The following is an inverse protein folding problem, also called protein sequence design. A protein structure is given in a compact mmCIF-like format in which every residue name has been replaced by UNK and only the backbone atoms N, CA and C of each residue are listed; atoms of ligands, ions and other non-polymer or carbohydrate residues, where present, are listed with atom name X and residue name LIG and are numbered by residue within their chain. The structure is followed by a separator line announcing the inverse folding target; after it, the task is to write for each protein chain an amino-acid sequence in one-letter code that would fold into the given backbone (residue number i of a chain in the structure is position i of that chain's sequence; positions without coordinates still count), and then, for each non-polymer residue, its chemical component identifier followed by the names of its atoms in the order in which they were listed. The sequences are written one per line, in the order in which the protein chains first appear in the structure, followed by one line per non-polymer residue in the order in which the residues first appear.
data_IF_572430760370
#
_entry.id   IF_572430760370
#
_cell.length_a   1.000
_cell.length_b   1.000
_cell.length_c   1.000
_cell.angle_alpha   90.00
_cell.angle_beta   90.00
_cell.angle_gamma   90.00
#
_symmetry.space_group_name_H-M   'P 1'
#
loop_
_entity.id
_entity.type
_entity.pdbx_description
1 polymer ?
#
# COMPACT_ATOMS: atom_id res chain seq x y z
N UNK A 1 -20.20 -78.50 -17.62
CA UNK A 1 -20.08 -77.36 -16.97
C UNK A 1 -18.81 -76.87 -17.70
N UNK A 2 -18.89 -76.81 -19.15
CA UNK A 2 -17.91 -75.55 -20.08
C UNK A 2 -19.26 -74.68 -20.62
N UNK A 3 -20.11 -74.93 -20.61
CA UNK A 3 -20.91 -73.41 -20.86
C UNK A 3 -21.56 -72.37 -20.56
N UNK A 4 -21.25 -72.59 -18.65
CA UNK A 4 -21.51 -71.71 -17.64
C UNK A 4 -20.49 -70.74 -17.59
N UNK A 5 -19.24 -70.94 -17.82
CA UNK A 5 -17.72 -70.14 -18.04
C UNK A 5 -17.66 -68.84 -18.92
N UNK A 6 -18.38 -69.69 -20.20
CA UNK A 6 -18.23 -67.93 -21.11
C UNK A 6 -19.43 -67.34 -21.12
N UNK A 7 -19.94 -67.32 -20.52
CA UNK A 7 -21.56 -66.57 -19.88
C UNK A 7 -21.21 -65.64 -19.09
N UNK A 8 -20.41 -65.90 -17.95
CA UNK A 8 -19.85 -65.70 -16.80
C UNK A 8 -18.94 -64.57 -17.53
N UNK A 9 -18.15 -64.66 -18.30
CA UNK A 9 -16.65 -63.85 -18.73
C UNK A 9 -17.49 -62.81 -19.73
N UNK A 10 -18.27 -62.95 -20.52
CA UNK A 10 -19.32 -62.00 -21.30
C UNK A 10 -20.09 -60.68 -20.22
N UNK A 11 -20.95 -61.24 -19.32
CA UNK A 11 -21.26 -60.73 -18.39
C UNK A 11 -20.59 -59.72 -17.59
N UNK A 12 -18.97 -60.28 -17.02
CA UNK A 12 -18.23 -59.26 -16.31
C UNK A 12 -17.68 -58.23 -17.29
N UNK A 13 -17.32 -58.40 -18.46
CA UNK A 13 -16.77 -57.54 -19.98
C UNK A 13 -17.36 -56.53 -19.88
N UNK A 14 -19.38 -56.61 -20.20
CA UNK A 14 -19.79 -55.76 -19.99
C UNK A 14 -20.24 -54.34 -18.92
N UNK A 15 -19.94 -55.37 -17.41
CA UNK A 15 -19.48 -54.64 -16.10
C UNK A 15 -18.80 -53.62 -15.85
N UNK A 16 -17.47 -53.98 -16.47
CA UNK A 16 -16.36 -53.58 -16.22
C UNK A 16 -16.37 -52.19 -17.11
N UNK A 17 -17.28 -52.27 -18.74
CA UNK A 17 -17.62 -50.87 -19.10
C UNK A 17 -18.41 -49.71 -18.25
N UNK A 18 -19.40 -50.24 -17.54
CA UNK A 18 -20.60 -49.28 -16.53
C UNK A 18 -19.81 -49.05 -15.45
N UNK A 19 -18.68 -49.54 -14.89
CA UNK A 19 -18.05 -48.90 -13.58
C UNK A 19 -16.74 -47.49 -13.60
N UNK A 20 -16.56 -47.02 -15.05
CA UNK A 20 -16.12 -45.53 -15.35
C UNK A 20 -16.88 -44.83 -16.16
N UNK A 21 -17.96 -44.42 -15.83
CA UNK A 21 -18.67 -43.23 -16.16
C UNK A 21 -18.73 -42.05 -15.71
N UNK A 22 -17.33 -41.39 -15.19
CA UNK A 22 -16.78 -40.50 -14.00
C UNK A 22 -16.90 -39.29 -15.32
N UNK A 23 -18.26 -38.99 -15.58
CA UNK A 23 -18.52 -37.24 -15.84
C UNK A 23 -17.64 -36.45 -15.51
N UNK A 24 -16.72 -36.07 -16.71
CA UNK A 24 -15.77 -34.98 -16.07
C UNK A 24 -16.52 -33.69 -15.96
N UNK A 25 -16.47 -33.47 -14.59
CA UNK A 25 -17.29 -32.36 -13.67
C UNK A 25 -15.82 -30.93 -13.71
N UNK A 26 -14.85 -30.93 -14.20
CA UNK A 26 -13.65 -30.16 -14.07
C UNK A 26 -12.95 -30.19 -15.39
N UNK A 27 -12.86 -29.22 -16.29
CA UNK A 27 -11.90 -28.92 -17.42
C UNK A 27 -11.24 -26.87 -16.84
N UNK A 28 -9.86 -27.05 -17.86
CA UNK A 28 -8.91 -25.87 -17.91
C UNK A 28 -9.36 -25.79 -19.07
N UNK A 29 -10.19 -26.54 -20.64
CA UNK A 29 -10.47 -26.00 -21.68
C UNK A 29 -12.15 -26.55 -22.08
N UNK A 30 -12.65 -25.68 -22.25
CA UNK A 30 -13.74 -25.84 -22.81
C UNK A 30 -14.41 -24.45 -23.84
N UNK A 31 -15.37 -24.08 -24.25
CA UNK A 31 -15.78 -22.67 -25.19
C UNK A 31 -16.09 -22.06 -24.05
N UNK A 32 -17.07 -22.15 -23.45
CA UNK A 32 -17.07 -21.17 -21.65
C UNK A 32 -15.99 -20.61 -21.48
N UNK A 33 -14.55 -21.55 -21.27
CA UNK A 33 -12.90 -20.94 -20.81
C UNK A 33 -12.79 -19.63 -21.90
N UNK A 34 -13.16 -20.32 -23.25
CA UNK A 34 -13.07 -19.23 -24.72
C UNK A 34 -13.70 -17.84 -24.86
N UNK A 35 -14.95 -17.89 -24.24
CA UNK A 35 -15.69 -16.92 -24.10
C UNK A 35 -15.31 -15.91 -22.86
N UNK A 36 -14.85 -16.74 -21.51
CA UNK A 36 -14.44 -15.94 -20.64
C UNK A 36 -13.25 -14.98 -20.44
N UNK A 37 -11.87 -15.54 -21.38
CA UNK A 37 -11.09 -15.19 -21.75
C UNK A 37 -11.32 -13.63 -22.96
N UNK A 38 -12.20 -14.33 -23.73
CA UNK A 38 -12.70 -12.92 -24.75
C UNK A 38 -13.35 -11.30 -24.41
N UNK A 39 -13.52 -12.22 -22.49
CA UNK A 39 -14.51 -11.06 -22.12
C UNK A 39 -13.57 -10.31 -20.99
N UNK A 40 -12.42 -11.33 -20.89
CA UNK A 40 -11.47 -10.05 -20.41
C UNK A 40 -10.52 -9.17 -21.44
N UNK A 41 -10.12 -9.83 -22.65
CA UNK A 41 -9.94 -8.99 -23.61
C UNK A 41 -10.41 -8.02 -23.73
N UNK A 42 -11.92 -7.81 -23.99
CA UNK A 42 -12.94 -7.45 -24.12
C UNK A 42 -13.14 -6.11 -22.99
N UNK A 43 -12.51 -6.42 -21.74
CA UNK A 43 -12.42 -4.92 -21.00
C UNK A 43 -11.03 -4.45 -20.99
N UNK A 44 -9.99 -4.91 -21.24
CA UNK A 44 -8.33 -4.68 -21.68
C UNK A 44 -9.11 -3.39 -22.75
N UNK A 45 -8.98 -4.02 -23.85
CA UNK A 45 -9.37 -3.53 -25.17
C UNK A 45 -10.71 -2.24 -25.14
N UNK A 46 -11.42 -2.35 -24.22
CA UNK A 46 -12.26 -1.21 -23.40
C UNK A 46 -13.35 -1.45 -24.92
N UNK A 47 -13.59 -2.87 -25.40
CA UNK A 47 -15.28 -2.84 -26.60
C UNK A 47 -16.23 -3.21 -26.15
N UNK A 48 -16.25 -2.98 -24.62
CA UNK A 48 -17.52 -3.20 -24.26
C UNK A 48 -18.38 -3.79 -24.71
N UNK A 49 -18.20 -5.17 -25.61
CA UNK A 49 -18.87 -5.82 -26.14
C UNK A 49 -19.52 -6.58 -25.40
N UNK A 50 -21.33 -6.52 -25.22
CA UNK A 50 -21.97 -7.39 -24.41
C UNK A 50 -22.59 -8.63 -25.03
N UNK A 51 -22.54 -8.76 -25.91
CA UNK A 51 -23.62 -10.10 -26.88
C UNK A 51 -22.89 -11.65 -26.18
N UNK A 52 -21.51 -11.38 -24.96
CA UNK A 52 -21.69 -12.65 -24.27
C UNK A 52 -22.29 -12.57 -23.32
N UNK A 53 -23.20 -12.44 -22.55
CA UNK A 53 -24.80 -11.99 -21.53
C UNK A 53 -25.63 -12.45 -22.37
N UNK A 54 -26.28 -12.85 -21.45
CA UNK A 54 -28.25 -12.95 -21.35
C UNK A 54 -28.33 -11.54 -21.15
N UNK A 55 -29.64 -10.94 -21.72
CA UNK A 55 -30.25 -9.96 -21.46
C UNK A 55 -30.16 -9.72 -19.32
N UNK A 56 -30.52 -10.99 -19.02
CA UNK A 56 -31.18 -10.81 -17.94
C UNK A 56 -30.70 -11.60 -17.08
N UNK A 57 -29.01 -11.34 -17.30
CA UNK A 57 -27.65 -11.63 -16.88
C UNK A 57 -27.81 -10.69 -15.69
N UNK A 58 -26.77 -10.87 -14.17
CA UNK A 58 -26.87 -9.95 -13.15
C UNK A 58 -25.00 -10.23 -12.63
N UNK A 59 -24.88 -9.22 -12.94
CA UNK A 59 -23.54 -8.95 -12.12
C UNK A 59 -23.17 -8.16 -10.89
N UNK A 60 -22.48 -8.77 -10.00
CA UNK A 60 -22.57 -9.12 -8.81
C UNK A 60 -20.66 -8.36 -8.68
N UNK A 61 -20.61 -7.01 -7.76
CA UNK A 61 -19.02 -7.00 -7.87
C UNK A 61 -18.84 -6.61 -6.03
N UNK A 62 -18.13 -7.28 -4.99
CA UNK A 62 -18.11 -7.15 -4.00
C UNK A 62 -19.22 -7.10 -3.32
N UNK A 63 -20.22 -7.37 -3.69
CA UNK A 63 -21.78 -7.11 -2.50
C UNK A 63 -22.70 -8.40 -3.43
N UNK A 64 -23.50 -8.54 -2.94
CA UNK A 64 -24.60 -9.53 -2.93
C UNK A 64 -26.07 -8.98 -3.22
N UNK A 65 -26.26 -7.71 -2.68
CA UNK A 65 -27.44 -6.59 -2.55
C UNK A 65 -28.03 -5.91 -3.77
N UNK A 66 -26.97 -5.71 -4.55
CA UNK A 66 -27.53 -4.69 -5.66
C UNK A 66 -26.35 -5.21 -6.64
N UNK A 67 -27.52 -5.89 -7.82
CA UNK A 67 -26.88 -6.74 -9.22
C UNK A 67 -26.56 -5.24 -10.00
N UNK A 68 -25.99 -5.49 -11.17
CA UNK A 68 -26.30 -4.47 -12.32
C UNK A 68 -26.36 -5.58 -13.52
N UNK A 69 -26.90 -4.98 -14.55
CA UNK A 69 -26.84 -5.80 -16.29
C UNK A 69 -25.93 -5.52 -16.32
N UNK A 70 -25.70 -6.14 -18.00
CA UNK A 70 -24.45 -5.75 -19.00
C UNK A 70 -24.11 -4.28 -19.30
N UNK A 71 -25.15 -3.64 -19.51
CA UNK A 71 -25.17 -2.51 -19.85
C UNK A 71 -25.01 -1.70 -18.64
N UNK A 72 -25.46 -1.64 -17.76
CA UNK A 72 -24.52 -0.77 -16.29
C UNK A 72 -23.97 -1.17 -15.89
N UNK A 73 -23.06 -2.65 -16.33
CA UNK A 73 -21.62 -3.18 -15.77
C UNK A 73 -20.78 -2.65 -16.78
N UNK A 74 -21.23 -2.07 -18.10
CA UNK A 74 -20.00 -0.99 -18.77
C UNK A 74 -19.85 0.18 -18.57
N UNK A 75 -21.58 0.78 -17.57
CA UNK A 75 -21.18 2.32 -17.28
C UNK A 75 -20.28 2.33 -16.07
N UNK A 76 -20.30 1.31 -15.07
CA UNK A 76 -19.57 1.23 -14.16
C UNK A 76 -18.12 0.99 -14.21
N UNK A 77 -17.59 0.29 -15.28
CA UNK A 77 -16.47 0.18 -16.16
C UNK A 77 -15.67 1.76 -16.24
N UNK A 78 -16.90 2.35 -17.47
CA UNK A 78 -16.45 3.58 -17.83
C UNK A 78 -16.28 5.09 -16.86
N UNK A 79 -17.52 4.70 -15.98
CA UNK A 79 -17.31 5.78 -14.80
C UNK A 79 -15.96 5.30 -14.23
N UNK A 80 -14.91 4.42 -14.07
CA UNK A 80 -13.78 4.51 -13.08
C UNK A 80 -12.91 4.22 -14.08
N UNK A 81 -12.67 4.48 -15.38
CA UNK A 81 -11.87 4.69 -16.26
C UNK A 81 -11.19 6.20 -16.33
N UNK A 82 -12.02 7.18 -15.93
CA UNK A 82 -11.64 8.42 -15.53
C UNK A 82 -10.65 8.22 -14.38
N UNK A 83 -10.40 7.72 -13.57
CA UNK A 83 -9.19 7.86 -12.19
C UNK A 83 -7.84 6.85 -12.40
N UNK A 84 -7.72 6.30 -14.28
CA UNK A 84 -6.52 6.21 -14.19
C UNK A 84 -6.55 5.66 -15.97
N UNK A 85 -5.16 6.70 -16.00
CA UNK A 85 -3.84 6.58 -17.18
C UNK A 85 -3.92 5.23 -17.77
N UNK A 86 -4.17 4.03 -17.40
CA UNK A 86 -3.80 2.92 -17.96
C UNK A 86 -4.45 1.79 -16.42
N UNK A 87 -5.46 0.77 -17.22
CA UNK A 87 -5.93 -0.14 -16.47
C UNK A 87 -6.22 -1.52 -17.57
N UNK A 88 -5.75 -2.88 -16.25
CA UNK A 88 -6.40 -3.34 -17.36
C UNK A 88 -5.96 -4.93 -16.50
N UNK A 89 -6.45 -6.37 -17.02
CA UNK A 89 -5.91 -7.35 -16.22
C UNK A 89 -4.56 -7.47 -17.28
N UNK A 90 -3.84 -8.23 -15.79
CA UNK A 90 -1.91 -8.56 -16.72
C UNK A 90 -2.12 -9.93 -17.52
N UNK A 91 -1.06 -9.88 -18.12
CA UNK A 91 -1.40 -11.74 -19.10
C UNK A 91 -0.38 -12.31 -18.45
N UNK A 92 -0.06 -12.18 -16.84
CA UNK A 92 0.57 -13.24 -16.54
C UNK A 92 -0.20 -14.48 -16.14
N UNK A 93 0.29 -15.66 -17.32
CA UNK A 93 -0.71 -16.80 -17.29
C UNK A 93 -2.21 -16.78 -15.71
N UNK A 94 -3.15 -15.92 -15.96
CA UNK A 94 -4.49 -16.64 -15.57
C UNK A 94 -4.57 -17.97 -15.06
N UNK A 95 -5.29 -18.19 -14.26
CA UNK A 95 -5.97 -19.71 -14.51
C UNK A 95 -7.29 -19.81 -14.61
N UNK A 96 -7.80 -20.80 -15.28
CA UNK A 96 -9.41 -20.68 -15.84
C UNK A 96 -9.58 -22.04 -15.43
N UNK A 97 -11.05 -22.53 -14.38
CA UNK A 97 -10.98 -23.73 -14.64
C UNK A 97 -12.70 -23.48 -14.80
N UNK A 98 -13.42 -24.61 -15.57
CA UNK A 98 -14.84 -24.75 -15.84
C UNK A 98 -15.03 -26.15 -14.94
N UNK A 99 -16.16 -25.66 -14.02
CA UNK A 99 -16.70 -26.45 -13.36
C UNK A 99 -18.44 -27.29 -13.51
N UNK A 100 -18.86 -28.48 -13.32
CA UNK A 100 -20.41 -28.71 -13.61
C UNK A 100 -20.73 -29.18 -11.82
N UNK A 101 -21.70 -28.44 -11.50
CA UNK A 101 -22.02 -28.82 -9.96
C UNK A 101 -23.14 -30.26 -10.18
N UNK A 102 -23.40 -30.42 -9.23
CA UNK A 102 -24.56 -31.22 -8.43
C UNK A 102 -25.64 -31.11 -9.42
N UNK A 103 -26.04 -29.94 -9.86
CA UNK A 103 -27.34 -29.55 -10.02
C UNK A 103 -27.00 -29.30 -11.96
N UNK A 104 -26.09 -29.68 -12.11
CA UNK A 104 -25.81 -29.80 -13.80
C UNK A 104 -25.72 -28.44 -14.42
N UNK A 105 -25.22 -27.71 -13.39
CA UNK A 105 -25.10 -25.62 -14.11
C UNK A 105 -23.45 -26.04 -14.16
N UNK A 106 -23.23 -25.16 -15.22
CA UNK A 106 -22.29 -24.79 -15.51
C UNK A 106 -21.29 -23.37 -15.45
N UNK A 107 -19.86 -23.53 -14.93
CA UNK A 107 -19.38 -22.33 -13.75
C UNK A 107 -18.37 -22.27 -14.70
N UNK A 108 -17.51 -21.05 -14.84
CA UNK A 108 -15.98 -20.73 -15.06
C UNK A 108 -15.62 -20.26 -14.33
N UNK A 109 -14.51 -19.99 -13.42
CA UNK A 109 -13.76 -19.60 -12.38
C UNK A 109 -11.99 -18.77 -12.67
N UNK A 110 -11.66 -17.69 -12.50
CA UNK A 110 -10.34 -17.50 -13.15
C UNK A 110 -9.93 -16.25 -12.23
N UNK A 111 -8.35 -16.31 -11.52
CA UNK A 111 -7.86 -15.64 -10.92
C UNK A 111 -7.03 -14.39 -11.42
N UNK A 112 -7.35 -13.91 -12.34
CA UNK A 112 -6.65 -12.70 -12.89
C UNK A 112 -5.73 -11.63 -12.10
N UNK A 113 -4.50 -11.11 -12.22
CA UNK A 113 -3.96 -9.80 -11.73
C UNK A 113 -4.71 -8.65 -12.85
N UNK A 114 -5.42 -7.95 -11.83
CA UNK A 114 -5.81 -5.86 -12.55
C UNK A 114 -4.57 -5.15 -12.06
N UNK A 115 -4.31 -4.54 -12.99
CA UNK A 115 -3.26 -3.44 -12.53
C UNK A 115 -3.77 -2.29 -13.35
N UNK A 116 -4.11 -1.22 -12.44
CA UNK A 116 -4.16 0.41 -12.93
C UNK A 116 -3.29 1.19 -12.35
N UNK A 117 -2.85 2.12 -13.46
CA UNK A 117 -1.75 3.55 -13.06
C UNK A 117 -3.21 4.43 -12.68
N UNK A 118 -3.30 5.58 -11.70
CA UNK A 118 -4.22 6.63 -11.34
C UNK A 118 -3.38 7.45 -11.89
N UNK A 119 -4.45 8.30 -12.70
CA UNK A 119 -4.20 9.15 -13.50
C UNK A 119 -3.58 10.75 -12.88
N UNK A 120 -3.77 11.00 -11.61
CA UNK A 120 -3.00 12.07 -10.94
C UNK A 120 -1.71 12.00 -10.52
N UNK A 121 -1.32 11.22 -10.10
CA UNK A 121 -0.09 10.83 -9.53
C UNK A 121 0.62 9.57 -9.81
N UNK A 122 0.44 8.60 -10.80
CA UNK A 122 0.82 7.49 -11.51
C UNK A 122 1.76 6.67 -10.47
N UNK A 123 0.41 6.45 -9.52
CA UNK A 123 1.05 5.35 -8.49
C UNK A 123 0.38 4.02 -8.98
N UNK A 124 0.56 2.92 -9.55
CA UNK A 124 0.39 1.77 -9.66
C UNK A 124 -0.16 0.61 -8.74
N UNK A 125 -1.33 0.30 -9.11
CA UNK A 125 -2.04 -0.41 -7.69
C UNK A 125 -2.26 -1.79 -8.82
N UNK A 126 -2.14 -2.89 -7.82
CA UNK A 126 -2.28 -4.26 -8.34
C UNK A 126 -2.86 -4.95 -7.34
N UNK A 127 -4.15 -5.64 -8.02
CA UNK A 127 -5.53 -6.63 -7.49
C UNK A 127 -5.69 -7.46 -7.67
N UNK A 128 -5.13 -8.57 -6.68
CA UNK A 128 -5.48 -10.20 -7.45
C UNK A 128 -7.17 -9.91 -7.55
N UNK A 129 -7.63 -10.71 -8.49
CA UNK A 129 -9.38 -10.91 -8.48
C UNK A 129 -9.64 -12.36 -8.50
N UNK A 130 -10.82 -12.76 -7.89
CA UNK A 130 -11.96 -13.63 -8.30
C UNK A 130 -12.61 -13.47 -9.13
N UNK A 131 -12.72 -13.80 -9.85
CA UNK A 131 -14.21 -13.67 -11.19
C UNK A 131 -15.11 -15.44 -11.44
N UNK A 132 -16.09 -15.41 -11.21
CA UNK A 132 -17.17 -16.66 -11.63
C UNK A 132 -17.88 -16.11 -11.92
N UNK A 133 -18.29 -17.01 -13.72
CA UNK A 133 -19.16 -16.94 -14.05
C UNK A 133 -20.03 -17.86 -14.48
N UNK A 134 -21.66 -17.94 -14.35
CA UNK A 134 -22.46 -18.91 -14.50
C UNK A 134 -23.10 -19.07 -15.77
N UNK A 135 -23.24 -19.88 -16.83
CA UNK A 135 -23.49 -19.99 -17.84
C UNK A 135 -25.10 -20.99 -18.17
N UNK A 136 -25.57 -20.21 -19.02
CA UNK A 136 -26.76 -21.13 -19.45
C UNK A 136 -26.97 -20.84 -21.30
N UNK A 137 -26.91 -22.58 -22.17
CA UNK A 137 -27.23 -22.00 -23.61
C UNK A 137 -25.99 -21.28 -24.22
N UNK A 138 -24.58 -21.15 -23.55
CA UNK A 138 -23.38 -20.52 -24.09
C UNK A 138 -23.52 -19.12 -23.74
N UNK A 139 -24.26 -18.07 -23.06
CA UNK A 139 -24.33 -17.10 -22.54
C UNK A 139 -23.94 -17.18 -20.98
N UNK A 140 -23.31 -15.94 -20.34
CA UNK A 140 -23.12 -15.85 -19.46
C UNK A 140 -24.79 -14.92 -18.75
N UNK A 141 -25.20 -15.88 -17.82
CA UNK A 141 -26.64 -15.28 -17.07
C UNK A 141 -26.07 -14.74 -15.26
N UNK A 142 -25.26 -14.62 -15.03
CA UNK A 142 -25.13 -14.67 -13.57
C UNK A 142 -22.72 -14.13 -13.81
N UNK A 143 -22.25 -13.43 -13.33
CA UNK A 143 -21.44 -12.91 -12.87
C UNK A 143 -21.00 -12.65 -11.31
N UNK A 144 -19.87 -13.02 -10.59
CA UNK A 144 -19.48 -12.28 -9.63
C UNK A 144 -17.71 -12.59 -9.72
N UNK A 145 -17.11 -10.96 -8.95
CA UNK A 145 -16.53 -10.83 -9.12
C UNK A 145 -16.12 -10.32 -7.32
N UNK A 146 -14.97 -10.66 -7.00
CA UNK A 146 -14.54 -10.32 -5.61
C UNK A 146 -12.76 -9.86 -5.64
N UNK A 147 -12.76 -8.95 -4.69
CA UNK A 147 -11.13 -8.54 -5.01
C UNK A 147 -11.42 -7.36 -3.59
N UNK A 148 -10.14 -7.33 -3.13
CA UNK A 148 -9.55 -5.62 -1.84
C UNK A 148 -9.86 -4.18 -3.02
N UNK A 149 -10.66 -3.82 -2.43
CA UNK A 149 -10.70 -2.51 -3.40
C UNK A 149 -9.92 -1.19 -2.34
N UNK A 150 -9.78 -1.70 -1.03
CA UNK A 150 -8.79 -0.80 -0.20
C UNK A 150 -7.73 -0.01 -0.70
N UNK A 151 -6.56 -0.60 -1.35
CA UNK A 151 -5.72 -0.03 -2.10
C UNK A 151 -5.69 0.78 -3.04
N UNK A 152 -7.24 0.96 -3.84
CA UNK A 152 -7.25 2.28 -4.63
C UNK A 152 -8.36 2.76 -4.22
N UNK A 153 -9.15 3.02 -3.19
CA UNK A 153 -10.18 4.11 -2.13
C UNK A 153 -8.34 4.72 -1.53
N UNK A 154 -7.69 4.00 -0.79
CA UNK A 154 -6.70 5.02 0.17
C UNK A 154 -5.98 5.70 -1.11
N UNK A 155 -5.59 5.24 -1.44
CA UNK A 155 -4.88 6.23 -2.66
C UNK A 155 -5.31 7.06 -3.56
N UNK A 156 -6.78 7.37 -3.33
CA UNK A 156 -7.74 8.39 -4.15
C UNK A 156 -7.65 8.85 -2.73
N UNK A 157 -8.11 8.55 -1.83
CA UNK A 157 -8.12 9.74 -0.75
C UNK A 157 -6.54 10.23 -0.10
N UNK A 158 -5.56 9.48 -0.23
CA UNK A 158 -4.17 10.06 0.06
C UNK A 158 -4.41 11.80 -1.10
N UNK A 159 -4.64 10.74 -2.52
CA UNK A 159 -4.32 12.23 -3.61
C UNK A 159 -5.40 13.32 -2.80
N UNK A 160 -6.65 13.20 -2.39
CA UNK A 160 -7.55 14.20 -2.15
C UNK A 160 -7.00 14.82 -0.60
N UNK A 161 -6.73 14.29 -0.03
CA UNK A 161 -5.93 14.92 1.20
C UNK A 161 -4.59 16.10 0.99
N UNK A 162 -3.60 15.58 -0.06
CA UNK A 162 -3.17 16.18 -0.33
C UNK A 162 -3.35 17.18 -1.18
N UNK A 163 -4.39 17.06 -1.99
CA UNK A 163 -5.19 18.25 -2.98
C UNK A 163 -5.82 19.68 -1.48
N UNK A 164 -6.42 19.02 -0.76
CA UNK A 164 -6.80 19.47 0.01
C UNK A 164 -6.36 20.17 1.01
N UNK A 165 -5.01 20.06 1.59
CA UNK A 165 -3.83 20.58 1.96
C UNK A 165 -3.91 22.12 2.32
N UNK A 166 -4.01 22.46 3.39
CA UNK A 166 -4.38 24.08 4.09
C UNK A 166 -2.88 24.32 3.53
N UNK A 167 -2.95 26.06 3.11
CA UNK A 167 -1.52 26.86 3.11
C UNK A 167 -1.08 26.57 4.30
N UNK A 168 -1.59 26.91 5.14
CA UNK A 168 -0.54 26.76 6.90
C UNK A 168 -0.42 25.30 6.98
N UNK A 169 -0.66 24.02 6.45
CA UNK A 169 0.05 22.61 6.56
C UNK A 169 0.66 22.75 5.61
N UNK A 170 1.17 23.51 4.06
CA UNK A 170 1.92 23.34 2.98
C UNK A 170 3.21 24.67 3.97
N UNK A 171 2.56 25.51 4.85
CA UNK A 171 3.76 26.24 5.30
C UNK A 171 5.03 25.41 6.25
N UNK A 172 3.70 24.69 7.33
CA UNK A 172 4.33 23.78 8.31
C UNK A 172 5.06 22.33 7.59
N UNK A 173 5.15 21.88 5.98
CA UNK A 173 5.98 20.83 5.52
C UNK A 173 6.94 21.43 5.47
N UNK A 174 6.67 22.52 4.67
CA UNK A 174 8.19 23.29 4.23
C UNK A 174 9.21 24.03 5.16
N UNK A 175 8.44 24.30 6.78
CA UNK A 175 9.15 24.93 7.29
C UNK A 175 9.87 23.01 8.32
N UNK A 176 9.07 22.49 8.33
CA UNK A 176 10.16 21.12 8.68
C UNK A 176 10.99 20.52 7.55
N UNK A 177 10.82 20.42 6.61
CA UNK A 177 11.90 20.40 5.15
C UNK A 177 13.03 21.43 5.51
N UNK A 178 12.84 22.71 5.87
CA UNK A 178 14.41 23.74 5.88
C UNK A 178 14.62 23.22 7.36
N UNK A 179 13.80 23.25 8.63
CA UNK A 179 14.77 22.19 9.60
C UNK A 179 15.95 21.19 9.68
N UNK A 180 15.49 20.27 8.90
CA UNK A 180 16.21 18.84 8.00
C UNK A 180 17.73 19.36 7.75
N UNK A 181 16.51 20.16 6.41
CA UNK A 181 18.36 21.12 5.97
C UNK A 181 19.46 21.69 6.57
N UNK A 182 18.59 22.58 7.79
CA UNK A 182 19.79 23.69 8.79
C UNK A 182 20.03 22.59 9.76
N UNK A 183 19.77 21.47 10.58
CA UNK A 183 20.19 20.26 10.81
C UNK A 183 21.85 20.06 10.04
N UNK A 184 21.42 19.09 8.96
CA UNK A 184 22.44 18.63 8.13
C UNK A 184 23.41 19.45 7.90
N UNK A 185 23.17 20.76 7.71
CA UNK A 185 23.80 21.60 7.36
C UNK A 185 24.78 22.49 8.32
N UNK A 186 24.49 22.13 9.38
CA UNK A 186 24.37 23.30 10.75
C UNK A 186 23.98 24.46 10.42
N UNK A 187 22.76 24.95 9.77
CA UNK A 187 22.84 26.19 9.69
C UNK A 187 21.62 26.62 10.25
N UNK A 188 22.39 27.75 11.11
CA UNK A 188 21.24 27.79 12.19
C UNK A 188 20.42 29.40 11.65
N UNK A 189 21.27 30.45 10.19
CA UNK A 189 20.45 31.15 9.90
C UNK A 189 18.61 30.65 9.42
N UNK A 190 18.64 29.60 8.47
CA UNK A 190 17.68 28.69 8.33
C UNK A 190 16.92 28.31 9.27
N UNK A 191 17.42 27.65 10.78
CA UNK A 191 17.14 27.05 11.48
C UNK A 191 16.11 28.79 12.16
N UNK A 192 16.92 29.96 12.22
CA UNK A 192 16.05 30.91 12.57
C UNK A 192 15.58 31.52 12.14
N UNK A 193 15.40 31.16 10.67
CA UNK A 193 13.83 31.73 9.59
C UNK A 193 12.96 31.02 9.57
N UNK A 194 12.93 29.94 10.50
CA UNK A 194 11.87 28.74 10.26
C UNK A 194 11.19 28.76 11.65
N UNK A 195 11.57 29.03 13.19
CA UNK A 195 11.02 29.28 14.38
C UNK A 195 11.53 30.69 14.86
N UNK A 196 9.67 30.11 15.66
CA UNK A 196 10.02 31.66 16.68
C UNK A 196 11.05 31.80 17.58
N UNK A 197 11.35 32.77 17.72
CA UNK A 197 12.49 33.35 18.62
C UNK A 197 12.85 32.60 19.69
N UNK A 198 11.63 32.43 20.48
CA UNK A 198 10.89 31.53 21.87
C UNK A 198 10.85 30.54 21.19
N UNK A 199 11.56 29.53 20.61
CA UNK A 199 11.23 28.29 20.28
C UNK A 199 11.86 27.50 21.57
N UNK A 200 10.95 26.57 22.10
CA UNK A 200 11.55 25.45 23.26
C UNK A 200 11.51 23.74 22.67
N UNK A 201 12.75 23.94 22.56
CA UNK A 201 13.02 22.11 22.67
C UNK A 201 12.94 21.87 23.96
N UNK A 202 11.94 20.41 24.24
CA UNK A 202 12.60 19.50 25.28
C UNK A 202 12.80 18.55 24.20
N UNK A 203 13.54 17.52 24.88
CA UNK A 203 13.92 16.26 24.66
C UNK A 203 13.77 15.24 26.36
N UNK A 204 12.97 13.84 25.91
CA UNK A 204 12.64 13.29 27.06
C UNK A 204 11.83 13.84 28.25
N UNK A 205 10.88 14.58 27.98
CA UNK A 205 10.28 15.95 29.24
C UNK A 205 11.40 16.65 30.06
N UNK A 206 12.61 16.96 29.78
CA UNK A 206 13.90 17.72 29.79
C UNK A 206 13.71 19.64 29.08
N UNK A 207 14.03 20.45 29.15
CA UNK A 207 14.25 21.49 28.69
C UNK A 207 15.38 21.76 27.99
N UNK A 208 15.84 21.54 27.05
CA UNK A 208 17.39 21.39 26.02
C UNK A 208 17.50 23.20 25.49
N UNK A 209 16.32 23.45 25.32
CA UNK A 209 16.33 25.19 24.63
C UNK A 209 15.43 26.26 24.86
N UNK A 210 15.43 27.08 25.35
CA UNK A 210 14.43 27.88 25.67
C UNK A 210 14.65 29.04 24.80
N UNK A 211 15.03 29.33 23.18
CA UNK A 211 15.45 30.04 22.17
C UNK A 211 15.93 29.82 21.60
N UNK A 212 16.36 30.60 20.11
CA UNK A 212 17.06 30.08 18.78
C UNK A 212 18.53 29.41 19.06
N UNK A 213 19.04 30.70 20.08
CA UNK A 213 20.38 30.56 20.57
C UNK A 213 20.77 29.45 21.15
N UNK A 214 20.30 29.06 22.04
CA UNK A 214 20.19 27.95 23.36
C UNK A 214 19.91 26.82 22.21
N UNK A 215 19.02 26.80 20.77
CA UNK A 215 18.59 25.32 19.85
C UNK A 215 20.31 25.24 18.81
N UNK A 216 20.75 26.67 18.94
CA UNK A 216 21.57 26.56 17.87
C UNK A 216 22.97 26.50 18.77
N UNK A 217 23.06 26.03 19.58
CA UNK A 217 24.09 25.90 20.53
C UNK A 217 23.92 24.26 20.92
N UNK A 218 22.68 23.74 20.78
CA UNK A 218 22.86 22.28 20.70
C UNK A 218 22.93 21.62 19.25
N UNK A 219 22.95 22.45 18.33
CA UNK A 219 23.44 21.61 17.11
C UNK A 219 24.99 21.78 17.42
N UNK A 220 25.46 23.23 17.53
CA UNK A 220 27.28 22.70 17.44
C UNK A 220 27.14 21.15 18.60
N UNK A 221 26.54 21.22 19.51
CA UNK A 221 27.22 20.05 20.61
C UNK A 221 27.24 18.41 19.27
N UNK A 222 26.04 18.53 18.84
CA UNK A 222 26.43 17.61 17.64
C UNK A 222 26.95 17.35 16.54
N UNK A 223 27.43 18.66 16.06
CA UNK A 223 28.06 18.72 14.70
C UNK A 223 29.80 18.89 14.86
N UNK A 224 29.67 19.00 16.71
CA UNK A 224 31.26 19.31 17.53
C UNK A 224 31.87 17.70 17.38
N UNK A 225 31.00 16.73 17.90
CA UNK A 225 30.80 15.28 18.49
C UNK A 225 30.95 14.67 17.00
N UNK A 226 30.04 15.24 15.98
CA UNK A 226 29.97 14.21 14.89
C UNK A 226 29.66 15.56 13.70
N UNK A 227 31.20 15.36 12.98
CA UNK A 227 31.11 16.37 11.94
C UNK A 227 30.13 16.14 10.59
N UNK A 228 29.84 14.47 10.38
CA UNK A 228 29.30 13.78 9.79
C UNK A 228 27.87 13.14 9.83
N UNK A 229 27.08 14.62 10.66
CA UNK A 229 25.99 13.96 11.47
C UNK A 229 24.95 14.85 10.16
N UNK A 230 24.08 13.18 10.22
CA UNK A 230 22.97 14.05 9.17
C UNK A 230 21.26 13.32 9.95
N UNK A 231 20.68 14.22 9.74
CA UNK A 231 18.95 14.14 10.11
C UNK A 231 18.36 13.32 8.57
N UNK A 232 17.90 12.38 9.08
CA UNK A 232 16.77 12.07 7.49
C UNK A 232 15.47 11.89 8.29
N UNK A 233 14.52 12.15 7.50
CA UNK A 233 13.00 12.44 7.52
C UNK A 233 12.63 11.24 7.06
N UNK A 234 12.20 10.27 8.14
CA UNK A 234 11.78 9.02 7.75
C UNK A 234 10.02 9.01 7.53
N UNK A 235 8.78 9.93 8.36
CA UNK A 235 7.63 10.01 8.31
C UNK A 235 7.31 11.43 8.81
N UNK A 236 6.12 12.26 7.51
CA UNK A 236 5.69 13.19 8.82
C UNK A 236 4.40 13.32 8.37
N UNK A 237 3.96 13.84 9.65
CA UNK A 237 2.07 13.63 9.56
C UNK A 237 1.98 15.03 10.03
N UNK A 238 1.05 15.44 9.27
CA UNK A 238 0.70 16.99 9.95
C UNK A 238 -0.54 17.08 9.88
N UNK A 239 -1.17 17.22 11.35
CA UNK A 239 -2.51 17.69 11.99
C UNK A 239 -3.17 18.72 12.44
N UNK A 240 -3.66 20.09 11.81
CA UNK A 240 -3.65 21.46 11.98
C UNK A 240 -2.61 21.93 12.02
N UNK A 241 -1.83 22.52 13.73
CA UNK A 241 -1.29 23.20 13.54
C UNK A 241 0.31 21.95 14.36
N UNK A 242 0.37 21.31 14.14
CA UNK A 242 1.28 20.78 14.76
C UNK A 242 1.80 19.33 13.28
N UNK A 243 3.21 19.09 13.40
CA UNK A 243 3.72 17.95 12.96
C UNK A 243 4.38 17.09 13.58
N UNK A 244 4.61 16.10 13.32
CA UNK A 244 4.95 14.43 14.01
C UNK A 244 5.56 13.77 12.99
N UNK A 245 6.52 13.24 13.54
CA UNK A 245 8.07 13.21 12.98
C UNK A 245 8.63 12.19 13.11
N UNK A 246 8.73 11.22 12.34
CA UNK A 246 9.95 10.30 12.73
C UNK A 246 10.88 10.47 11.94
N UNK A 247 12.29 10.19 12.60
CA UNK A 247 13.34 10.89 12.58
C UNK A 247 14.47 9.53 12.08
N UNK A 248 15.89 9.85 11.45
CA UNK A 248 16.59 9.12 11.61
C UNK A 248 17.81 9.97 11.84
N UNK A 249 18.67 9.67 12.88
CA UNK A 249 20.11 10.43 13.19
C UNK A 249 21.18 9.30 12.93
N UNK A 250 22.47 9.56 12.22
CA UNK A 250 23.65 9.19 11.90
C UNK A 250 25.05 9.77 12.09
N UNK A 251 26.08 9.64 12.61
CA UNK A 251 27.47 10.37 12.54
C UNK A 251 28.34 9.51 12.77
N UNK A 252 29.68 9.91 12.90
CA UNK A 252 30.74 9.15 13.36
C UNK A 252 31.44 10.20 14.33
N UNK A 253 31.71 9.54 15.60
CA UNK A 253 32.09 10.30 16.63
C UNK A 253 33.68 10.22 16.60
N UNK A 254 33.81 12.12 16.33
CA UNK A 254 35.16 12.52 16.15
C UNK A 254 35.64 13.51 17.14
N UNK A 255 34.87 14.46 17.56
CA UNK A 255 34.89 15.27 19.04
C UNK A 255 34.70 14.57 20.54
N UNK A 256 34.63 15.07 21.09
CA UNK A 256 34.40 15.25 22.59
C UNK A 256 32.58 15.11 22.07
N UNK A 257 32.03 14.53 23.49
CA UNK A 257 30.72 14.41 23.09
C UNK A 257 30.41 13.98 24.74
N UNK A 258 29.30 14.84 25.25
CA UNK A 258 28.37 14.71 26.51
C UNK A 258 29.43 14.66 27.57
N UNK A 259 31.30 15.11 27.60
CA UNK A 259 31.72 14.96 28.66
C UNK A 259 33.16 13.79 28.15
N UNK A 260 32.69 12.96 27.28
CA UNK A 260 33.31 11.85 27.07
C UNK A 260 34.19 11.89 25.71
N UNK A 261 35.59 11.11 25.92
CA UNK A 261 36.71 12.06 24.76
C UNK A 261 36.22 11.09 23.30
N UNK A 262 36.93 11.47 22.08
CA UNK A 262 35.88 10.47 20.94
C UNK A 262 36.34 9.08 20.75
N UNK A 263 35.83 8.76 20.04
CA UNK A 263 35.63 7.09 20.01
C UNK A 263 36.33 6.64 18.52
N UNK A 264 35.72 7.61 17.27
CA UNK A 264 35.81 7.11 16.40
C UNK A 264 34.76 6.10 15.79
N UNK A 265 33.75 5.53 16.71
CA UNK A 265 32.49 4.53 15.90
C UNK A 265 31.07 5.69 15.69
N UNK A 266 30.49 4.64 14.98
CA UNK A 266 29.08 5.47 13.96
C UNK A 266 28.31 5.08 15.58
N UNK A 267 27.39 6.22 15.32
CA UNK A 267 25.83 6.43 15.54
C UNK A 267 24.98 5.88 14.57
N UNK A 268 23.59 5.10 14.67
CA UNK A 268 22.52 5.25 14.42
C UNK A 268 21.45 5.55 15.33
N UNK A 269 20.43 6.14 15.22
CA UNK A 269 19.40 6.52 16.40
C UNK A 269 18.29 7.06 15.65
N UNK A 270 16.73 6.10 16.34
CA UNK A 270 16.12 6.61 15.80
C UNK A 270 15.51 7.26 16.82
N UNK A 271 14.51 8.67 15.92
CA UNK A 271 13.88 9.35 16.91
C UNK A 271 12.54 9.69 16.80
N UNK A 272 10.98 10.15 17.79
CA UNK A 272 9.99 10.75 17.31
C UNK A 272 9.76 12.61 17.85
N UNK A 273 9.40 13.18 16.82
CA UNK A 273 8.88 14.68 17.62
C UNK A 273 8.04 15.26 17.43
N UNK A 274 6.95 15.51 18.22
CA UNK A 274 5.80 16.62 17.74
C UNK A 274 6.45 18.03 17.93
N UNK A 275 6.56 19.06 16.79
CA UNK A 275 6.41 20.46 16.71
C UNK A 275 5.03 20.58 16.39
N UNK A 276 4.79 21.80 17.08
CA UNK A 276 3.89 22.81 16.94
C UNK A 276 4.40 23.98 16.70
N UNK A 277 2.94 24.78 15.69
CA UNK A 277 3.61 25.74 15.07
C UNK A 277 2.60 26.88 14.91
N UNK A 278 2.89 28.31 15.02
CA UNK A 278 2.34 29.49 14.66
C UNK A 278 1.58 29.81 13.14
N UNK A 279 0.38 30.53 13.17
CA UNK A 279 -0.19 30.70 12.37
C UNK A 279 0.57 31.42 11.00
N UNK A 280 1.93 31.88 11.28
CA UNK A 280 2.62 31.99 10.22
C UNK A 280 3.57 31.08 9.33
N UNK A 281 3.30 29.83 10.09
CA UNK A 281 4.14 28.09 9.99
C UNK A 281 5.78 28.21 10.61
N UNK A 282 5.52 29.51 11.20
CA UNK A 282 6.95 28.96 12.05
C UNK A 282 6.70 28.33 13.38
N UNK A 283 7.96 27.05 13.52
CA UNK A 283 8.18 26.27 14.79
C UNK A 283 7.98 27.03 16.27
N UNK A 284 7.33 27.16 17.07
CA UNK A 284 7.41 27.49 18.72
C UNK A 284 7.66 27.09 19.61
N UNK A 285 7.47 25.13 19.34
CA UNK A 285 8.08 24.66 20.20
C UNK A 285 8.52 22.84 19.06
N UNK A 286 9.04 22.40 20.26
CA UNK A 286 9.56 20.85 19.53
C UNK A 286 9.69 20.34 20.44
N UNK A 287 9.13 18.87 20.92
CA UNK A 287 9.23 18.05 22.24
C UNK A 287 9.57 16.90 21.65
N UNK A 288 10.72 16.28 21.06
CA UNK A 288 11.34 15.00 21.12
C UNK A 288 11.53 14.17 21.94
N UNK A 289 11.55 12.89 21.73
CA UNK A 289 11.62 11.35 22.17
C UNK A 289 12.28 10.95 21.22
N UNK A 290 13.37 10.04 22.07
CA UNK A 290 14.34 9.26 21.63
C UNK A 290 15.65 8.64 22.57
N UNK A 291 16.28 7.56 22.67
CA UNK A 291 16.97 7.06 23.66
C UNK A 291 18.41 7.43 23.19
N UNK A 292 18.70 7.50 24.32
CA UNK A 292 20.03 8.14 24.44
C UNK A 292 21.05 6.71 25.00
N UNK A 293 20.42 6.22 25.68
CA UNK A 293 20.69 4.43 26.29
C UNK A 293 21.37 4.20 24.68
N UNK A 294 20.39 3.66 23.59
CA UNK A 294 21.08 3.14 22.03
C UNK A 294 22.71 3.88 21.60
N UNK A 295 22.75 5.02 22.09
CA UNK A 295 23.92 5.98 21.27
C UNK A 295 24.67 5.69 22.43
N UNK A 296 25.00 5.80 23.71
CA UNK A 296 25.76 5.81 24.73
C UNK A 296 26.64 4.29 24.46
N UNK A 297 25.59 3.32 24.81
CA UNK A 297 25.90 1.78 24.13
C UNK A 297 26.61 1.88 22.80
N UNK A 298 26.14 2.45 21.88
CA UNK A 298 27.41 2.32 20.74
C UNK A 298 28.54 2.87 20.47
N UNK A 299 28.56 3.79 21.15
CA UNK A 299 30.05 4.56 21.28
C UNK A 299 30.55 4.05 22.52
N UNK A 300 30.52 3.40 23.75
CA UNK A 300 30.68 2.54 24.51
C UNK A 300 30.97 3.26 25.99
N UNK A 301 30.48 3.75 26.00
CA UNK A 301 30.19 4.83 27.45
C UNK A 301 29.00 4.26 28.02
N UNK A 302 29.77 4.79 29.02
CA UNK A 302 28.39 4.43 30.70
C UNK A 302 27.66 5.91 30.63
N UNK A 303 26.62 5.50 30.88
CA UNK A 303 25.25 6.45 31.34
C UNK A 303 26.08 7.17 32.25
N UNK A 304 25.77 8.49 32.15
CA UNK A 304 25.98 9.51 33.57
C UNK A 304 25.09 9.15 34.89
N UNK A 305 25.09 8.83 35.86
CA UNK A 305 24.44 8.73 37.06
C UNK A 305 23.70 9.46 37.23
N UNK A 306 22.72 9.33 37.48
CA UNK A 306 21.03 10.18 38.17
C UNK A 306 22.08 11.31 38.96
N UNK A 307 21.62 12.23 38.86
CA UNK A 307 21.80 13.40 40.07
C UNK A 307 20.47 13.51 41.22
#
# INVERSE_FOLDING_TARGET
MKLLKNSILLGLVLVLFTACNNKQRYTQQSQEIETVKALIQNYNNKAYDTSMYADTSKTFYNTLDKSMSPSETVAYHKANDANYSSRGFTNDDPEYEMVITDNGETWVNCWPDWQGTLAENGKVITIPIHLTYRFVNGKIVREVGMWDNAPGVLAIQEIEAEKNRSTDEKAIQSTVENVVKAWNANDKDLLNANTASNIIRTANGNTIAKDQSEYGDFMDVYHGAFPDFAVKLDNLFIDGNKAYINWTCTGTNKGEFMGNPPTGKKIKTHGYSIWSFEKDGKADREDAFYDNLVVYQQLGYSMPMPK
#
